data_IF_371074984252
#
_entry.id   IF_371074984252
#
_cell.length_a   1.000
_cell.length_b   1.000
_cell.length_c   1.000
_cell.angle_alpha   90.00
_cell.angle_beta   90.00
_cell.angle_gamma   90.00
#
_symmetry.space_group_name_H-M   'P 1'
#
loop_
_entity.id
_entity.type
_entity.pdbx_description
1 polymer ?
#
# COMPACT_ATOMS: atom_id res chain seq x y z
N UNK A 1 9.94 -2.90 -21.72
CA UNK A 1 8.87 -1.90 -21.37
C UNK A 1 8.76 -2.16 -19.14
N UNK A 2 8.77 -3.42 -19.14
CA UNK A 2 8.11 -3.88 -17.68
C UNK A 2 9.10 -3.37 -16.70
N UNK A 3 10.05 -3.47 -16.84
CA UNK A 3 11.26 -3.08 -16.10
C UNK A 3 11.42 -1.70 -15.39
N UNK A 4 11.01 -0.42 -16.29
CA UNK A 4 10.40 0.75 -15.89
C UNK A 4 9.36 0.85 -14.98
N UNK A 5 8.13 -0.26 -15.10
CA UNK A 5 6.57 -0.03 -14.39
C UNK A 5 7.45 -0.26 -13.24
N UNK A 6 8.40 -1.73 -12.61
CA UNK A 6 8.91 -2.46 -11.66
C UNK A 6 9.35 -0.97 -11.37
N UNK A 7 10.35 -0.34 -11.57
CA UNK A 7 11.63 0.72 -11.03
C UNK A 7 10.43 1.95 -10.55
N UNK A 8 9.61 2.22 -11.41
CA UNK A 8 9.21 3.49 -10.68
C UNK A 8 7.88 3.27 -9.73
N UNK A 9 7.27 1.53 -9.56
CA UNK A 9 6.98 1.05 -8.37
C UNK A 9 8.09 0.85 -7.54
N UNK A 10 8.96 0.55 -7.33
CA UNK A 10 9.94 0.44 -6.31
C UNK A 10 10.56 1.91 -6.07
N UNK A 11 9.88 2.80 -6.62
CA UNK A 11 10.49 4.42 -6.49
C UNK A 11 9.49 5.15 -5.51
N UNK A 12 8.27 4.69 -5.96
CA UNK A 12 7.18 4.58 -5.49
C UNK A 12 7.29 4.37 -4.26
N UNK A 13 7.02 2.97 -3.47
CA UNK A 13 7.26 2.99 -2.24
C UNK A 13 8.67 2.72 -1.34
N UNK A 14 9.98 3.22 -2.19
CA UNK A 14 10.58 3.69 -1.74
C UNK A 14 10.78 5.42 -1.23
N UNK A 15 9.78 5.99 -1.93
CA UNK A 15 9.58 7.08 -1.27
C UNK A 15 8.31 7.53 -0.35
N UNK A 16 7.77 5.98 0.00
CA UNK A 16 6.77 6.29 0.88
C UNK A 16 7.47 5.64 2.10
N UNK A 17 8.64 5.08 2.14
CA UNK A 17 9.60 4.39 3.09
C UNK A 17 10.31 5.67 4.05
N UNK A 18 10.66 6.29 3.01
CA UNK A 18 11.68 7.91 3.32
C UNK A 18 10.72 8.86 3.53
N UNK A 19 9.36 8.67 3.21
CA UNK A 19 8.04 9.97 3.94
C UNK A 19 8.51 9.06 5.40
N UNK A 20 7.54 8.70 5.56
CA UNK A 20 7.68 7.89 7.24
C UNK A 20 8.79 8.28 7.79
N UNK A 21 9.95 7.60 7.43
CA UNK A 21 11.40 8.25 8.03
C UNK A 21 11.32 9.70 8.31
N UNK A 22 11.31 10.72 7.51
CA UNK A 22 11.42 12.14 7.60
C UNK A 22 10.40 12.07 8.61
N UNK A 23 9.06 12.06 8.11
CA UNK A 23 7.78 12.57 9.42
C UNK A 23 8.15 11.77 10.40
N UNK A 24 8.69 11.14 11.01
CA UNK A 24 8.98 10.56 12.45
C UNK A 24 10.76 11.33 13.14
N UNK A 25 11.14 11.61 11.85
CA UNK A 25 12.99 12.12 12.36
C UNK A 25 13.00 13.55 12.66
N UNK A 26 12.36 14.47 11.64
CA UNK A 26 12.35 15.27 11.35
C UNK A 26 11.50 16.77 12.04
N UNK A 27 12.18 17.96 12.07
CA UNK A 27 11.25 18.80 12.66
C UNK A 27 10.38 19.88 11.87
N UNK A 28 9.72 20.51 11.95
CA UNK A 28 8.44 21.21 11.31
C UNK A 28 9.03 21.21 9.76
N UNK A 29 8.53 21.25 8.87
CA UNK A 29 8.84 21.15 6.78
C UNK A 29 9.03 22.75 7.08
N UNK A 30 11.00 22.55 6.94
CA UNK A 30 11.22 24.26 6.09
C UNK A 30 10.85 24.97 4.91
N UNK A 31 10.30 23.92 3.89
CA UNK A 31 9.50 24.62 2.77
C UNK A 31 8.52 23.45 2.17
N UNK A 32 8.13 23.79 0.84
CA UNK A 32 6.86 23.03 0.55
C UNK A 32 7.53 22.21 -0.23
N UNK A 33 8.74 21.63 -0.51
CA UNK A 33 9.58 20.22 -0.63
C UNK A 33 9.16 19.34 0.67
N UNK A 34 9.46 20.15 1.83
CA UNK A 34 10.38 19.25 2.39
C UNK A 34 8.26 18.85 3.22
N UNK A 35 7.05 19.63 3.18
CA UNK A 35 5.92 19.34 3.47
C UNK A 35 5.10 18.40 2.56
N UNK A 36 5.90 18.34 1.36
CA UNK A 36 5.49 17.54 0.09
C UNK A 36 5.90 15.43 0.79
N UNK A 37 7.43 15.66 0.93
CA UNK A 37 7.90 14.71 1.65
C UNK A 37 7.43 14.15 2.94
N UNK A 38 7.09 14.79 3.66
CA UNK A 38 6.73 14.80 4.99
C UNK A 38 5.24 14.18 4.87
N UNK A 39 4.09 15.09 3.84
CA UNK A 39 3.09 14.95 3.76
C UNK A 39 2.44 13.31 3.99
N UNK A 40 3.42 12.76 3.44
CA UNK A 40 2.97 11.08 3.42
C UNK A 40 2.89 10.13 4.42
N UNK A 41 4.36 10.61 4.83
CA UNK A 41 4.38 10.01 6.61
C UNK A 41 3.41 10.66 7.33
N UNK A 42 3.59 11.84 7.62
CA UNK A 42 1.92 12.73 8.38
C UNK A 42 0.79 11.93 8.07
N UNK A 43 0.58 11.08 7.01
CA UNK A 43 -1.22 10.91 6.92
C UNK A 43 -0.66 9.24 7.26
N UNK A 44 0.24 9.01 7.24
CA UNK A 44 0.37 7.44 7.56
C UNK A 44 0.23 7.29 9.32
N UNK A 45 1.08 7.98 9.72
CA UNK A 45 1.11 8.03 11.45
C UNK A 45 -0.40 8.80 12.13
N UNK A 46 -0.54 9.63 11.31
CA UNK A 46 -2.19 10.20 11.64
C UNK A 46 -3.22 9.12 11.92
N UNK A 47 -3.43 8.67 10.33
CA UNK A 47 -4.23 7.82 9.96
C UNK A 47 -4.08 6.57 11.23
N UNK A 48 -3.11 5.74 11.16
CA UNK A 48 -2.78 5.02 12.23
C UNK A 48 -2.75 5.47 13.48
N UNK A 49 -2.73 6.62 14.08
CA UNK A 49 -3.11 7.15 15.64
C UNK A 49 -4.44 7.29 15.98
N UNK A 50 -4.86 7.44 14.89
CA UNK A 50 -6.82 8.19 14.79
C UNK A 50 -7.45 6.18 14.49
N UNK A 51 -6.57 5.12 13.84
CA UNK A 51 -7.49 4.19 14.04
C UNK A 51 -7.41 3.56 15.06
N UNK A 52 -6.26 3.82 16.11
CA UNK A 52 -5.97 3.34 17.46
C UNK A 52 -7.16 3.92 18.66
N UNK A 53 -6.94 5.20 18.08
CA UNK A 53 -8.07 6.00 19.26
C UNK A 53 -9.42 5.49 19.36
N UNK A 54 -9.93 5.40 17.98
CA UNK A 54 -11.07 4.50 17.46
C UNK A 54 -11.26 3.18 18.22
N UNK A 55 -9.87 2.85 18.15
CA UNK A 55 -10.10 1.34 18.93
C UNK A 55 -10.38 1.27 20.09
N UNK A 56 -9.62 2.23 21.02
CA UNK A 56 -10.22 3.03 22.52
C UNK A 56 -11.06 3.10 22.85
N UNK A 57 -11.28 4.19 21.97
CA UNK A 57 -13.25 4.14 22.14
C UNK A 57 -14.67 3.56 21.95
N UNK A 58 -14.36 2.73 21.22
CA UNK A 58 -15.27 1.63 21.15
C UNK A 58 -15.19 0.69 22.32
N UNK A 59 -16.90 0.17 22.25
CA UNK A 59 -17.35 -0.89 23.60
C UNK A 59 -16.46 -1.99 22.97
N UNK A 60 -16.12 -2.41 21.81
CA UNK A 60 -15.26 -3.88 21.44
C UNK A 60 -13.63 -3.63 21.84
N UNK A 61 -13.74 -5.06 22.18
CA UNK A 61 -12.38 -5.20 22.29
C UNK A 61 -11.92 -4.59 21.74
N UNK A 62 -10.26 -3.95 21.91
CA UNK A 62 -8.99 -3.11 20.73
C UNK A 62 -8.65 -4.61 20.17
N UNK A 63 -8.58 -5.42 20.18
CA UNK A 63 -8.31 -6.83 19.25
C UNK A 63 -9.36 -7.07 18.13
N UNK A 64 -10.00 -7.03 18.53
CA UNK A 64 -11.49 -7.78 17.42
C UNK A 64 -11.63 -6.22 16.77
N UNK A 65 -11.30 -5.10 17.11
CA UNK A 65 -11.62 -4.00 16.15
C UNK A 65 -10.22 -3.69 15.15
N UNK A 66 -9.02 -4.38 15.62
CA UNK A 66 -7.55 -4.73 14.73
C UNK A 66 -7.77 -5.37 13.65
N UNK A 67 -8.34 -6.68 14.52
CA UNK A 67 -8.62 -8.10 13.49
C UNK A 67 -9.67 -7.42 12.16
N UNK A 68 -10.62 -6.67 12.32
CA UNK A 68 -11.92 -6.05 11.37
C UNK A 68 -10.74 -5.16 10.81
N UNK A 69 -9.91 -3.92 11.23
CA UNK A 69 -9.01 -3.17 10.03
C UNK A 69 -8.29 -3.91 9.52
N UNK A 70 -7.76 -5.13 9.52
CA UNK A 70 -6.53 -6.33 9.14
C UNK A 70 -7.74 -7.01 7.94
N UNK A 71 -9.36 -7.08 8.43
CA UNK A 71 -10.08 -7.79 6.89
C UNK A 71 -10.45 -6.44 6.28
N UNK A 72 -11.10 -4.94 7.02
CA UNK A 72 -11.16 -4.52 5.53
C UNK A 72 -9.62 -4.09 4.91
N UNK A 73 -8.64 -3.82 5.39
CA UNK A 73 -7.49 -3.75 4.47
C UNK A 73 -7.27 -4.90 3.42
N UNK A 74 -8.10 -5.93 2.74
CA UNK A 74 -8.27 -6.50 1.78
C UNK A 74 -8.91 -5.83 0.50
N UNK A 75 -9.84 -4.93 0.94
CA UNK A 75 -10.09 -4.04 -0.08
C UNK A 75 -9.48 -3.32 -0.87
N UNK A 76 -8.31 -2.30 -0.42
CA UNK A 76 -7.14 -1.70 -0.90
C UNK A 76 -5.89 -2.58 -1.45
N UNK A 77 -5.64 -3.71 -0.55
CA UNK A 77 -4.94 -4.87 -1.02
C UNK A 77 -5.12 -5.19 -2.66
N UNK A 78 -6.44 -5.38 -2.42
CA UNK A 78 -7.38 -6.23 -4.05
C UNK A 78 -7.39 -5.32 -5.54
N UNK A 79 -7.72 -3.90 -4.83
CA UNK A 79 -7.53 -2.74 -5.81
C UNK A 79 -5.97 -2.40 -6.14
N UNK A 80 -4.87 -2.83 -5.36
CA UNK A 80 -3.61 -2.33 -5.36
C UNK A 80 -2.91 -3.43 -6.41
N UNK A 81 -3.52 -4.73 -6.19
CA UNK A 81 -3.11 -6.23 -6.63
C UNK A 81 -3.68 -5.92 -8.02
N UNK A 82 -4.91 -5.94 -8.51
CA UNK A 82 -5.52 -5.75 -9.85
C UNK A 82 -4.89 -4.38 -10.14
N UNK A 83 -4.45 -3.78 -10.32
CA UNK A 83 -3.94 -2.32 -11.01
C UNK A 83 -2.41 -3.17 -11.34
N UNK A 84 -2.10 -3.75 -10.67
CA UNK A 84 -0.50 -3.84 -10.72
C UNK A 84 -0.91 -5.19 -11.73
N UNK A 85 -1.60 -5.97 -12.01
CA UNK A 85 -1.80 -7.29 -12.78
C UNK A 85 -2.22 -6.10 -13.77
N UNK A 86 -2.78 -5.67 -14.18
CA UNK A 86 -2.80 -4.89 -15.19
C UNK A 86 -1.98 -4.12 -16.28
N UNK A 87 -1.28 -3.47 -15.24
CA UNK A 87 0.24 -2.99 -15.64
C UNK A 87 1.15 -3.99 -15.96
N UNK A 88 1.48 -5.06 -15.94
CA UNK A 88 2.29 -6.47 -15.80
C UNK A 88 1.67 -7.10 -17.34
N UNK A 89 0.35 -7.03 -17.41
CA UNK A 89 -0.15 -7.65 -18.72
C UNK A 89 -0.26 -6.73 -19.92
N UNK A 90 0.22 -5.33 -19.62
CA UNK A 90 0.51 -4.39 -20.66
C UNK A 90 1.71 -5.04 -21.56
N UNK A 91 2.59 -5.48 -20.68
CA UNK A 91 4.07 -5.67 -20.82
C UNK A 91 4.34 -6.96 -21.41
N UNK A 92 3.28 -7.60 -21.55
CA UNK A 92 3.60 -8.92 -22.06
C UNK A 92 2.66 -9.68 -23.32
N UNK A 93 3.39 -9.84 -24.28
CA UNK A 93 2.53 -9.87 -25.54
C UNK A 93 2.38 -11.87 -25.51
N UNK A 94 2.40 -12.32 -25.00
CA UNK A 94 1.96 -13.73 -25.01
C UNK A 94 0.69 -14.13 -24.19
N UNK A 95 -0.03 -14.03 -25.42
CA UNK A 95 -1.69 -13.92 -24.94
C UNK A 95 -1.70 -15.89 -24.41
N UNK A 96 -0.76 -16.87 -24.22
CA UNK A 96 -1.37 -18.04 -23.93
C UNK A 96 -1.43 -18.21 -21.94
N UNK A 97 -0.59 -17.40 -21.31
CA UNK A 97 -0.86 -17.37 -19.80
C UNK A 97 -0.30 -15.41 -19.98
N UNK A 98 -1.35 -15.09 -18.71
CA UNK A 98 -1.28 -13.92 -18.44
C UNK A 98 -0.47 -13.50 -17.15
N UNK A 99 0.88 -13.12 -17.96
CA UNK A 99 1.64 -13.34 -16.25
C UNK A 99 1.31 -12.08 -15.38
N UNK A 100 0.95 -10.97 -15.88
CA UNK A 100 0.10 -10.50 -14.24
C UNK A 100 -0.70 -11.53 -13.24
N UNK A 101 -1.58 -12.37 -14.12
CA UNK A 101 -2.48 -12.89 -13.01
C UNK A 101 -1.40 -14.48 -12.61
N UNK A 102 -0.55 -14.91 -13.16
CA UNK A 102 -0.04 -15.79 -12.57
C UNK A 102 0.98 -14.96 -11.35
N UNK A 103 1.79 -13.87 -11.41
CA UNK A 103 2.41 -13.29 -10.40
C UNK A 103 1.16 -12.90 -9.41
N UNK A 104 0.25 -12.16 -9.64
CA UNK A 104 -0.86 -12.28 -8.82
C UNK A 104 -1.32 -13.26 -7.79
N UNK A 105 -1.46 -14.50 -8.40
CA UNK A 105 -1.82 -15.85 -8.04
C UNK A 105 -0.36 -16.30 -7.19
N UNK A 106 -0.02 -16.62 -7.55
CA UNK A 106 1.94 -17.37 -6.99
C UNK A 106 2.40 -16.70 -6.00
N UNK A 107 2.56 -15.34 -6.13
CA UNK A 107 3.13 -13.96 -5.07
C UNK A 107 2.31 -13.28 -4.45
N UNK A 108 1.33 -12.33 -5.13
CA UNK A 108 0.49 -11.56 -4.54
C UNK A 108 -0.70 -11.87 -3.38
N UNK A 109 -1.10 -13.07 -3.92
CA UNK A 109 -2.26 -13.83 -3.32
C UNK A 109 -2.02 -14.62 -1.68
N UNK A 110 -0.93 -15.22 -1.73
CA UNK A 110 0.11 -15.83 -0.64
C UNK A 110 0.79 -14.37 0.24
N UNK A 111 0.86 -13.60 -0.48
CA UNK A 111 1.89 -12.23 0.37
C UNK A 111 0.68 -11.78 1.56
N UNK A 112 -0.51 -11.38 0.34
CA UNK A 112 -1.79 -10.74 1.13
C UNK A 112 -2.29 -11.60 2.13
N UNK A 113 -3.00 -12.78 2.05
CA UNK A 113 -3.21 -13.64 3.01
C UNK A 113 -2.23 -13.81 4.04
N UNK A 114 -1.04 -13.85 4.17
CA UNK A 114 0.41 -13.65 4.82
C UNK A 114 0.04 -12.35 6.04
N UNK A 115 -0.17 -11.20 4.99
CA UNK A 115 -0.08 -9.41 5.67
C UNK A 115 -1.04 -9.69 6.62
N UNK A 116 -2.37 -10.62 6.27
CA UNK A 116 -3.51 -9.89 6.77
C UNK A 116 -3.51 -10.98 8.42
N UNK A 117 -3.02 -12.15 8.40
CA UNK A 117 -3.38 -12.86 9.28
C UNK A 117 -2.26 -12.61 9.78
N UNK A 118 -0.97 -12.49 9.40
CA UNK A 118 0.55 -11.44 10.28
C UNK A 118 -0.04 -10.38 10.88
N UNK A 119 -0.86 -9.27 10.05
CA UNK A 119 -1.41 -8.06 11.20
C UNK A 119 -2.12 -8.01 11.90
N UNK A 120 -3.40 -9.70 12.09
CA UNK A 120 -4.06 -9.81 13.04
C UNK A 120 -3.43 -10.78 14.18
N UNK A 121 -2.42 -11.42 14.00
CA UNK A 121 -1.77 -11.69 14.91
C UNK A 121 -0.95 -11.09 15.79
N UNK A 122 -0.47 -9.91 15.10
CA UNK A 122 0.71 -9.01 15.96
C UNK A 122 -0.14 -7.74 16.08
N UNK A 123 -1.40 -7.63 16.12
CA UNK A 123 -2.07 -6.58 16.46
C UNK A 123 -1.55 -5.56 15.39
N UNK A 124 -1.34 -5.44 13.77
CA UNK A 124 -1.32 -4.24 13.14
C UNK A 124 -2.08 -3.76 11.93
N UNK A 125 -3.56 -4.28 12.50
CA UNK A 125 -4.97 -4.32 11.73
C UNK A 125 -4.62 -2.59 10.77
N UNK A 126 -4.55 -1.76 12.17
CA UNK A 126 -4.48 -0.60 12.04
C UNK A 126 -3.34 0.17 10.62
N UNK A 127 -2.40 -0.39 11.12
CA UNK A 127 -0.89 -0.16 10.18
C UNK A 127 -1.07 -0.91 8.72
N UNK A 128 -1.86 -1.83 8.80
CA UNK A 128 -2.04 -2.77 7.50
C UNK A 128 -2.74 -1.88 6.57
N UNK A 129 -4.04 -1.23 7.07
CA UNK A 129 -5.31 -0.81 6.63
C UNK A 129 -4.62 0.65 5.87
N UNK A 130 -3.67 1.34 6.34
CA UNK A 130 -3.12 2.35 6.01
C UNK A 130 -2.25 2.20 5.08
N UNK A 131 -1.30 1.51 4.91
CA UNK A 131 -0.49 0.91 4.25
C UNK A 131 -1.01 0.65 2.93
N UNK A 132 -1.90 -0.56 3.10
CA UNK A 132 -2.81 -0.96 1.59
C UNK A 132 -3.25 0.34 0.77
N UNK A 133 -4.23 1.03 1.85
CA UNK A 133 -4.46 2.46 1.32
C UNK A 133 -3.60 3.29 0.27
N UNK A 134 -2.61 3.58 1.03
CA UNK A 134 -1.29 4.43 0.40
C UNK A 134 -1.06 3.25 -1.12
N UNK A 135 -1.00 2.32 -0.53
CA UNK A 135 -0.33 1.50 -1.54
C UNK A 135 -1.34 1.69 -3.10
N UNK A 136 -2.28 1.76 -2.68
CA UNK A 136 -3.63 2.41 -4.03
C UNK A 136 -2.93 3.12 -4.93
N UNK A 137 -2.55 4.56 -3.84
CA UNK A 137 -1.57 5.81 -4.57
C UNK A 137 -0.56 5.21 -5.38
N UNK A 138 0.63 4.21 -4.60
CA UNK A 138 1.48 3.85 -5.56
C UNK A 138 1.74 3.14 -6.74
N UNK A 139 0.57 1.99 -6.92
CA UNK A 139 0.68 1.59 -8.42
C UNK A 139 -0.07 2.58 -9.33
N UNK A 140 -1.24 3.72 -9.07
CA UNK A 140 -1.18 4.31 -9.51
C UNK A 140 -0.24 5.08 -10.54
N UNK A 141 0.84 5.56 -9.88
CA UNK A 141 2.64 5.79 -10.72
C UNK A 141 2.88 4.99 -11.79
N UNK A 142 2.73 4.25 -11.92
CA UNK A 142 3.30 2.95 -13.19
C UNK A 142 1.81 2.69 -13.98
N UNK A 143 0.85 2.71 -13.39
CA UNK A 143 -0.08 2.50 -14.23
C UNK A 143 -0.51 3.71 -15.31
N UNK A 144 -0.70 4.52 -14.48
CA UNK A 144 -0.89 6.10 -15.70
C UNK A 144 0.03 6.00 -16.62
N UNK A 145 1.57 5.69 -16.29
CA UNK A 145 2.65 5.38 -17.19
C UNK A 145 2.11 4.12 -18.08
N UNK A 146 2.06 3.20 -18.00
CA UNK A 146 1.55 2.27 -18.52
C UNK A 146 0.31 2.89 -19.60
N UNK A 147 -0.85 3.18 -19.39
CA UNK A 147 -1.75 3.88 -20.20
C UNK A 147 -1.55 5.09 -20.98
N UNK A 148 -0.39 5.93 -20.38
CA UNK A 148 -0.06 7.15 -21.37
C UNK A 148 0.76 6.23 -22.73
N UNK A 149 1.35 5.26 -22.36
CA UNK A 149 2.28 4.90 -23.30
C UNK A 149 1.53 3.27 -24.11
N UNK A 150 0.67 2.93 -24.10
CA UNK A 150 -0.30 1.73 -24.75
C UNK A 150 -1.14 2.84 -25.99
#
# INVERSE_FOLDING_TARGET
MILVAAALWLMAWGFVGVSIIVATTSGAPAGAVDAVVQGVGEFYLTAVATLRQFALSTTVSPRWVDVGYAALATVPIFIHLFLLSGVISVYTDDAAESPGLVLLFTLGLPLSVGALIGSAVFYLGAQLLTLSTIGVGVVLVPFAYAFVRA
#
